data_IF_296998088311
#
_entry.id   IF_296998088311
#
_cell.length_a   1.000
_cell.length_b   1.000
_cell.length_c   1.000
_cell.angle_alpha   90.00
_cell.angle_beta   90.00
_cell.angle_gamma   90.00
#
_symmetry.space_group_name_H-M   'P 1'
#
loop_
_entity.id
_entity.type
_entity.pdbx_description
1 polymer ?
#
# COMPACT_ATOMS: atom_id res chain seq x y z
N UNK A 1 -10.04 -8.57 -27.85
CA UNK A 1 -9.66 -7.51 -27.05
C UNK A 1 -11.38 -6.45 -27.39
N UNK A 2 -11.52 -6.06 -26.06
CA UNK A 2 -13.01 -4.72 -26.02
C UNK A 2 -13.23 -4.13 -25.17
N UNK A 3 -13.13 -3.19 -24.96
CA UNK A 3 -13.27 -1.73 -24.00
C UNK A 3 -14.97 -2.56 -22.89
N UNK A 4 -15.02 -2.35 -21.96
CA UNK A 4 -15.95 -2.65 -21.02
C UNK A 4 -16.21 -1.56 -20.70
N UNK A 5 -17.20 -0.69 -20.72
CA UNK A 5 -17.27 0.44 -20.27
C UNK A 5 -18.42 0.62 -19.12
N UNK A 6 -18.31 1.37 -18.29
CA UNK A 6 -18.92 2.02 -17.32
C UNK A 6 -19.57 3.33 -17.28
N UNK A 7 -20.70 4.18 -16.97
CA UNK A 7 -20.72 5.54 -16.97
C UNK A 7 -20.10 6.27 -15.66
N UNK A 8 -19.21 7.01 -15.79
CA UNK A 8 -18.52 7.41 -15.00
C UNK A 8 -17.30 6.90 -14.57
N UNK A 9 -16.74 5.81 -15.34
CA UNK A 9 -15.54 4.63 -14.88
C UNK A 9 -14.62 5.40 -15.79
N UNK A 10 -13.47 5.02 -15.23
CA UNK A 10 -12.41 4.09 -16.60
C UNK A 10 -12.81 2.60 -17.11
N UNK A 11 -12.80 2.77 -18.18
CA UNK A 11 -12.96 1.20 -19.45
C UNK A 11 -12.02 0.49 -18.78
N UNK A 12 -12.57 -0.81 -18.76
CA UNK A 12 -11.25 -2.02 -18.72
C UNK A 12 -11.17 -2.67 -19.79
N UNK A 13 -10.02 -2.91 -20.43
CA UNK A 13 -9.73 -3.27 -20.88
C UNK A 13 -9.51 -4.79 -21.08
N UNK A 14 -10.42 -5.00 -21.84
CA UNK A 14 -10.49 -6.99 -21.82
C UNK A 14 -10.59 -7.72 -22.75
N UNK A 15 -9.56 -8.88 -23.04
CA UNK A 15 -9.28 -9.68 -23.90
C UNK A 15 -9.32 -11.03 -23.25
N UNK A 16 -9.80 -11.95 -24.28
CA UNK A 16 -9.97 -13.72 -24.46
C UNK A 16 -8.67 -14.11 -26.01
N UNK A 17 -8.23 -15.05 -25.32
CA UNK A 17 -7.37 -16.52 -25.76
C UNK A 17 -8.01 -17.35 -25.69
N UNK A 18 -9.22 -18.23 -26.58
CA UNK A 18 -9.81 -19.34 -25.90
C UNK A 18 -8.85 -20.80 -26.78
N UNK A 19 -8.56 -21.68 -25.93
CA UNK A 19 -7.88 -22.63 -26.52
C UNK A 19 -8.39 -23.61 -26.78
N UNK A 20 -9.02 -24.71 -27.66
CA UNK A 20 -9.47 -26.31 -27.81
C UNK A 20 -9.22 -26.80 -27.28
N UNK A 21 -10.13 -27.22 -26.30
CA UNK A 21 -9.92 -28.82 -24.95
C UNK A 21 -9.22 -28.24 -24.04
N UNK A 22 -9.28 -26.51 -23.76
CA UNK A 22 -8.97 -26.15 -22.44
C UNK A 22 -9.72 -26.62 -21.39
N UNK A 23 -9.15 -26.48 -20.03
CA UNK A 23 -10.36 -27.65 -19.12
C UNK A 23 -9.88 -25.81 -18.29
N UNK A 24 -9.00 -25.02 -18.44
CA UNK A 24 -9.12 -24.22 -17.07
C UNK A 24 -8.59 -22.77 -17.73
N UNK A 25 -8.70 -21.78 -16.82
CA UNK A 25 -9.46 -20.04 -17.71
C UNK A 25 -8.40 -19.28 -16.57
N UNK A 26 -7.26 -18.57 -17.08
CA UNK A 26 -6.02 -17.85 -16.23
C UNK A 26 -6.82 -16.69 -16.69
N UNK A 27 -6.77 -15.86 -15.78
CA UNK A 27 -6.66 -14.41 -15.72
C UNK A 27 -5.72 -13.48 -15.52
N UNK A 28 -5.02 -12.59 -16.36
CA UNK A 28 -4.06 -11.61 -15.88
C UNK A 28 -4.55 -10.49 -15.44
N UNK A 29 -4.19 -9.83 -14.16
CA UNK A 29 -5.11 -8.87 -13.65
C UNK A 29 -4.05 -7.59 -13.73
N UNK A 30 -3.67 -6.63 -14.53
CA UNK A 30 -2.80 -5.55 -14.63
C UNK A 30 -3.47 -4.43 -14.32
N UNK A 31 -2.81 -3.05 -13.94
CA UNK A 31 -3.62 -1.49 -14.05
C UNK A 31 -3.25 -0.74 -14.71
N UNK A 32 -3.77 0.29 -15.54
CA UNK A 32 -3.22 0.88 -16.63
C UNK A 32 -2.62 2.62 -16.47
N UNK A 33 -3.67 2.84 -15.11
CA UNK A 33 -3.58 3.61 -14.65
C UNK A 33 -2.06 4.45 -13.97
N UNK A 34 -2.19 5.30 -13.33
CA UNK A 34 -0.97 5.95 -12.47
C UNK A 34 -1.28 6.82 -11.55
N UNK A 35 -0.06 7.10 -10.16
CA UNK A 35 -0.61 8.34 -9.50
C UNK A 35 -0.21 9.48 -9.77
N UNK A 36 -1.03 10.57 -9.76
CA UNK A 36 -0.95 11.84 -9.95
C UNK A 36 0.68 12.70 -9.60
N UNK A 37 1.44 13.54 -10.62
CA UNK A 37 2.63 14.13 -10.21
C UNK A 37 2.56 15.10 -9.55
N UNK A 38 4.16 15.40 -9.64
CA UNK A 38 4.58 17.04 -9.48
C UNK A 38 5.40 17.21 -10.29
N UNK A 39 5.18 17.72 -11.52
CA UNK A 39 6.27 17.82 -12.52
C UNK A 39 7.56 18.48 -12.12
N UNK A 40 7.24 19.43 -11.22
CA UNK A 40 8.71 19.78 -10.51
C UNK A 40 9.72 18.75 -10.02
N UNK A 41 9.08 17.80 -9.34
CA UNK A 41 10.17 16.63 -8.92
C UNK A 41 10.27 15.68 -9.67
N UNK A 42 10.22 15.96 -10.83
CA UNK A 42 10.98 14.96 -11.88
C UNK A 42 12.27 15.42 -12.57
N UNK A 43 13.26 15.02 -13.10
CA UNK A 43 14.44 14.82 -13.53
C UNK A 43 13.89 14.87 -15.01
N UNK A 44 13.22 14.29 -15.87
CA UNK A 44 12.58 14.51 -16.97
C UNK A 44 11.44 14.76 -17.08
N UNK A 45 10.41 15.01 -17.99
CA UNK A 45 8.69 14.75 -17.78
C UNK A 45 8.62 13.80 -17.51
N UNK A 46 7.57 13.43 -16.63
CA UNK A 46 7.21 12.23 -16.11
C UNK A 46 6.89 11.32 -17.28
N UNK A 47 6.13 12.17 -18.10
CA UNK A 47 5.07 11.17 -19.05
C UNK A 47 6.02 11.13 -20.20
N UNK A 48 7.21 11.17 -19.96
CA UNK A 48 8.51 11.05 -21.44
C UNK A 48 9.47 10.06 -20.43
N UNK A 49 8.90 9.31 -21.21
CA UNK A 49 10.08 7.71 -20.49
C UNK A 49 11.55 8.30 -21.08
N UNK A 50 12.18 8.03 -20.65
CA UNK A 50 13.74 7.78 -20.86
C UNK A 50 14.25 6.54 -20.27
N UNK A 51 15.36 6.36 -21.09
CA UNK A 51 15.91 4.90 -20.72
C UNK A 51 17.78 5.09 -20.00
N UNK A 52 18.05 4.67 -19.07
CA UNK A 52 19.18 4.85 -18.05
C UNK A 52 20.26 3.22 -18.19
N UNK A 53 21.55 3.56 -18.43
CA UNK A 53 22.35 2.40 -18.34
C UNK A 53 22.37 1.59 -16.78
N UNK A 54 21.78 1.71 -16.02
CA UNK A 54 21.39 1.35 -14.58
C UNK A 54 20.54 2.38 -13.72
N UNK A 55 20.42 1.50 -12.43
CA UNK A 55 19.52 2.86 -11.53
C UNK A 55 20.21 4.14 -11.19
N UNK A 56 19.61 5.12 -11.46
CA UNK A 56 19.81 6.32 -11.30
C UNK A 56 20.74 6.61 -10.18
N UNK A 57 20.24 6.25 -8.81
CA UNK A 57 20.58 6.54 -7.33
C UNK A 57 22.43 5.41 -7.63
N UNK A 58 22.26 4.43 -8.23
CA UNK A 58 23.57 3.73 -8.34
C UNK A 58 24.33 3.92 -9.69
N UNK A 59 24.52 5.59 -10.00
CA UNK A 59 24.92 6.43 -11.24
C UNK A 59 24.38 6.08 -12.25
N UNK A 60 23.56 5.11 -13.07
CA UNK A 60 23.43 4.92 -14.55
C UNK A 60 23.33 6.51 -15.12
N UNK A 61 23.32 6.64 -15.88
CA UNK A 61 23.66 7.49 -17.18
C UNK A 61 22.28 7.29 -18.17
N UNK A 62 21.79 8.26 -18.09
CA UNK A 62 20.90 8.35 -19.73
C UNK A 62 21.90 7.97 -20.81
N UNK A 63 21.05 6.83 -21.86
CA UNK A 63 21.63 6.22 -22.82
C UNK A 63 20.52 6.77 -24.09
N UNK A 64 20.72 6.60 -25.11
CA UNK A 64 19.51 6.72 -26.42
C UNK A 64 18.90 5.20 -26.17
N UNK A 65 17.63 5.38 -26.82
CA UNK A 65 16.80 3.79 -27.17
C UNK A 65 17.32 3.03 -28.49
N UNK A 66 17.66 1.59 -27.65
CA UNK A 66 18.36 0.98 -29.14
C UNK A 66 17.59 0.82 -30.11
N UNK A 67 17.83 1.08 -31.07
CA UNK A 67 17.86 0.37 -32.64
C UNK A 67 17.27 -1.17 -32.57
N UNK A 68 16.25 -1.58 -33.23
CA UNK A 68 15.86 -2.74 -33.40
C UNK A 68 16.75 -3.94 -33.80
N UNK A 69 17.00 -4.57 -33.28
CA UNK A 69 18.64 -6.03 -33.38
C UNK A 69 19.51 -5.46 -32.51
N UNK A 70 19.68 -4.51 -31.35
CA UNK A 70 20.22 -4.09 -30.73
C UNK A 70 20.63 -5.02 -29.53
N UNK A 71 21.36 -5.55 -28.47
CA UNK A 71 21.07 -6.10 -27.43
C UNK A 71 21.25 -5.29 -26.40
N UNK A 72 20.50 -5.53 -26.13
CA UNK A 72 19.62 -5.06 -24.30
C UNK A 72 20.23 -5.63 -23.47
N UNK A 73 21.38 -4.56 -22.48
CA UNK A 73 21.44 -4.98 -21.46
C UNK A 73 20.62 -5.17 -20.27
N UNK A 74 20.44 -6.09 -19.62
CA UNK A 74 19.12 -6.50 -18.57
C UNK A 74 19.36 -5.62 -17.00
N UNK A 75 20.83 -4.69 -16.98
CA UNK A 75 20.60 -3.49 -16.34
C UNK A 75 20.13 -2.42 -16.42
N UNK A 76 19.76 -2.01 -17.70
CA UNK A 76 19.21 -0.94 -18.24
C UNK A 76 17.45 -0.77 -17.71
N UNK A 77 17.33 0.26 -17.26
CA UNK A 77 16.11 1.03 -16.60
C UNK A 77 15.38 1.70 -17.62
N UNK A 78 14.38 2.12 -17.36
CA UNK A 78 12.86 2.95 -18.17
C UNK A 78 12.73 3.46 -16.77
N UNK A 79 12.68 5.12 -16.99
CA UNK A 79 12.32 5.88 -16.27
C UNK A 79 10.94 6.60 -16.53
N UNK A 80 9.39 6.53 -16.07
CA UNK A 80 8.77 7.34 -16.33
C UNK A 80 7.32 7.12 -15.52
N UNK A 81 6.87 7.87 -15.28
CA UNK A 81 4.83 7.63 -14.73
C UNK A 81 4.47 6.32 -14.99
N UNK A 82 4.16 5.49 -14.57
CA UNK A 82 3.71 3.81 -14.68
C UNK A 82 4.14 3.35 -15.88
N UNK A 83 5.50 3.59 -15.46
CA UNK A 83 6.31 2.36 -16.72
C UNK A 83 6.81 0.87 -16.06
N UNK A 84 7.08 1.57 -15.01
CA UNK A 84 7.07 0.39 -14.02
C UNK A 84 5.56 -0.68 -13.13
N UNK A 85 4.94 0.27 -12.63
CA UNK A 85 3.82 0.07 -11.55
C UNK A 85 2.66 1.21 -12.59
N UNK A 86 1.84 0.42 -13.16
CA UNK A 86 1.95 -1.09 -13.69
C UNK A 86 1.91 -1.39 -15.09
N UNK A 87 2.58 -0.57 -15.79
CA UNK A 87 2.97 -0.77 -17.79
C UNK A 87 3.40 -2.20 -17.85
N UNK A 88 4.60 -1.88 -17.50
CA UNK A 88 5.66 -3.10 -17.91
C UNK A 88 5.11 -4.64 -17.66
N UNK A 89 4.14 -4.93 -16.84
CA UNK A 89 3.35 -6.34 -16.90
C UNK A 89 2.67 -6.23 -17.90
N UNK A 90 1.85 -5.31 -18.52
CA UNK A 90 1.14 -5.30 -19.74
C UNK A 90 2.08 -5.75 -20.79
N UNK A 91 3.19 -5.29 -20.79
CA UNK A 91 4.19 -5.72 -22.24
C UNK A 91 4.99 -6.93 -21.87
N UNK A 92 4.83 -7.22 -20.76
CA UNK A 92 5.80 -8.62 -20.27
C UNK A 92 4.74 -9.65 -20.69
N UNK A 93 3.43 -9.81 -20.12
CA UNK A 93 2.38 -10.64 -20.98
C UNK A 93 2.24 -10.75 -22.36
N UNK A 94 2.02 -10.07 -22.83
CA UNK A 94 1.49 -9.90 -24.44
C UNK A 94 3.43 -10.22 -25.25
N UNK A 95 4.42 -9.98 -24.83
CA UNK A 95 5.53 -10.32 -24.93
C UNK A 95 5.80 -12.17 -24.95
N UNK A 96 5.38 -12.71 -23.69
CA UNK A 96 5.56 -13.68 -23.51
C UNK A 96 4.30 -14.88 -24.69
N UNK A 97 3.29 -13.86 -24.47
CA UNK A 97 2.31 -14.85 -25.49
C UNK A 97 2.45 -14.88 -26.83
N UNK A 98 3.53 -13.71 -27.16
CA UNK A 98 4.11 -13.67 -28.81
C UNK A 98 4.85 -14.51 -28.69
N UNK A 99 5.82 -15.07 -27.80
CA UNK A 99 7.48 -15.53 -27.78
C UNK A 99 6.68 -17.14 -28.12
N UNK A 100 5.61 -17.19 -26.95
CA UNK A 100 5.50 -19.08 -27.05
C UNK A 100 4.81 -19.28 -28.48
N UNK A 101 3.83 -18.46 -28.86
CA UNK A 101 3.08 -18.32 -29.89
C UNK A 101 4.19 -18.75 -31.54
N UNK A 102 5.04 -17.87 -30.94
CA UNK A 102 6.13 -18.06 -32.54
C UNK A 102 7.32 -18.99 -32.56
N UNK A 103 7.19 -19.54 -31.22
CA UNK A 103 8.21 -20.66 -31.03
C UNK A 103 7.05 -21.99 -31.08
N UNK A 104 5.68 -21.58 -31.27
CA UNK A 104 4.91 -22.84 -31.64
C UNK A 104 4.69 -23.88 -30.41
N UNK A 105 4.41 -22.90 -29.02
CA UNK A 105 4.33 -24.01 -27.75
C UNK A 105 2.89 -23.29 -27.53
N UNK A 106 2.16 -24.89 -27.42
CA UNK A 106 1.03 -24.70 -27.78
C UNK A 106 0.44 -24.18 -26.14
N UNK A 107 -0.59 -23.13 -25.88
CA UNK A 107 -1.34 -23.35 -24.50
C UNK A 107 -2.52 -24.14 -24.30
N UNK A 108 -2.13 -24.67 -22.95
CA UNK A 108 -3.06 -25.64 -22.03
C UNK A 108 -4.03 -25.32 -21.37
N UNK A 109 -4.34 -23.78 -21.23
CA UNK A 109 -5.11 -22.99 -20.75
C UNK A 109 -5.83 -21.40 -21.14
N UNK A 110 -7.51 -21.64 -21.38
CA UNK A 110 -7.74 -20.29 -21.79
C UNK A 110 -6.78 -19.14 -21.13
N UNK A 111 -6.82 -17.97 -21.65
CA UNK A 111 -6.06 -16.50 -20.89
C UNK A 111 -7.09 -15.39 -21.47
N UNK A 112 -7.48 -14.99 -20.26
CA UNK A 112 -8.17 -13.78 -20.36
C UNK A 112 -7.41 -12.54 -20.00
N UNK A 113 -7.25 -10.87 -20.23
CA UNK A 113 -6.86 -10.41 -19.94
C UNK A 113 -7.69 -9.22 -19.74
N UNK A 114 -7.29 -8.66 -18.03
CA UNK A 114 -8.12 -7.51 -17.19
C UNK A 114 -7.52 -6.66 -17.19
N UNK A 115 -7.46 -5.47 -17.28
CA UNK A 115 -6.73 -4.31 -17.32
C UNK A 115 -7.55 -2.98 -16.82
N UNK A 116 -7.49 -2.87 -15.57
CA UNK A 116 -7.88 -1.85 -14.85
C UNK A 116 -7.59 -0.29 -15.05
N UNK A 117 -8.16 0.76 -14.95
CA UNK A 117 -7.85 2.09 -15.03
C UNK A 117 -8.49 3.16 -13.79
N UNK A 118 -7.83 2.50 -12.65
CA UNK A 118 -8.63 3.41 -11.27
C UNK A 118 -8.25 2.76 -10.29
N UNK A 119 -6.96 1.37 -10.27
CA UNK A 119 -6.60 1.04 -9.16
C UNK A 119 -6.03 1.97 -8.16
N UNK A 120 -4.76 2.83 -8.45
CA UNK A 120 -4.38 4.16 -8.43
C UNK A 120 -4.91 5.08 -7.92
N UNK A 121 -6.14 5.04 -7.74
CA UNK A 121 -7.45 6.16 -7.27
C UNK A 121 -8.34 4.80 -5.82
N UNK A 122 -8.11 4.17 -5.91
CA UNK A 122 -8.34 2.86 -5.05
C UNK A 122 -9.92 2.27 -5.64
N UNK A 123 -9.72 1.99 -7.23
CA UNK A 123 -10.58 1.02 -7.53
C UNK A 123 -11.95 1.12 -7.32
N UNK A 124 -12.13 2.33 -7.38
CA UNK A 124 -13.77 2.90 -7.00
C UNK A 124 -14.97 2.28 -7.60
N UNK A 125 -15.01 2.13 -9.04
CA UNK A 125 -15.70 1.27 -9.85
C UNK A 125 -15.81 -0.30 -10.46
N UNK A 126 -14.63 -0.72 -9.70
CA UNK A 126 -14.15 -2.05 -9.85
C UNK A 126 -15.37 -3.16 -9.37
N UNK A 127 -15.58 -2.37 -8.66
CA UNK A 127 -16.77 -3.85 -7.95
C UNK A 127 -18.12 -4.02 -8.78
N UNK A 128 -18.23 -2.78 -9.77
CA UNK A 128 -19.33 -2.23 -10.68
C UNK A 128 -18.90 -3.23 -11.46
N UNK A 129 -17.99 -3.17 -12.35
CA UNK A 129 -17.12 -3.10 -13.76
C UNK A 129 -17.54 -5.00 -13.21
N UNK A 130 -17.05 -5.60 -12.63
CA UNK A 130 -17.27 -7.35 -11.90
C UNK A 130 -18.43 -7.74 -12.00
N UNK A 131 -19.47 -6.48 -11.30
CA UNK A 131 -20.74 -6.99 -11.64
C UNK A 131 -22.03 -7.15 -12.62
N UNK A 132 -21.16 -6.20 -13.61
CA UNK A 132 -21.86 -5.80 -14.97
C UNK A 132 -21.02 -6.95 -16.03
N UNK A 133 -19.86 -7.18 -16.04
CA UNK A 133 -19.54 -8.24 -16.88
C UNK A 133 -19.38 -9.79 -16.56
N UNK A 134 -20.00 -10.49 -15.44
CA UNK A 134 -20.14 -11.23 -14.42
C UNK A 134 -19.49 -12.40 -15.68
N UNK A 135 -20.58 -12.46 -16.63
CA UNK A 135 -20.79 -13.70 -17.78
C UNK A 135 -19.50 -13.94 -18.31
N UNK A 136 -18.70 -12.57 -18.38
CA UNK A 136 -17.48 -12.48 -18.93
C UNK A 136 -16.27 -13.34 -18.10
N UNK A 137 -16.97 -13.38 -16.51
CA UNK A 137 -15.39 -13.93 -15.96
C UNK A 137 -15.94 -14.71 -14.75
N UNK A 138 -17.09 -15.23 -15.01
CA UNK A 138 -17.57 -16.55 -14.18
C UNK A 138 -16.64 -18.03 -14.36
N UNK A 139 -15.61 -18.23 -15.59
CA UNK A 139 -15.35 -19.15 -15.60
C UNK A 139 -13.86 -18.93 -15.67
N UNK A 140 -13.26 -18.09 -14.95
CA UNK A 140 -11.96 -18.11 -14.25
C UNK A 140 -11.91 -18.85 -13.38
N UNK A 141 -10.79 -19.40 -13.41
CA UNK A 141 -10.30 -20.79 -12.38
C UNK A 141 -9.17 -19.93 -11.71
N UNK A 142 -8.33 -18.94 -11.86
CA UNK A 142 -7.24 -18.24 -10.84
C UNK A 142 -6.77 -17.10 -11.82
N UNK A 143 -6.97 -15.93 -10.64
CA UNK A 143 -6.33 -14.54 -10.96
C UNK A 143 -5.04 -14.52 -10.16
N UNK A 144 -4.27 -13.81 -11.38
CA UNK A 144 -3.03 -13.75 -11.59
C UNK A 144 -2.62 -12.08 -11.40
N UNK A 145 -2.55 -11.30 -10.28
CA UNK A 145 -2.42 -10.11 -10.22
C UNK A 145 -0.80 -9.71 -10.22
N UNK A 146 -0.44 -9.54 -11.63
CA UNK A 146 0.66 -8.54 -11.82
C UNK A 146 1.52 -7.45 -11.08
N UNK A 147 1.04 -7.11 -10.21
CA UNK A 147 1.52 -6.07 -9.55
C UNK A 147 1.71 -6.23 -8.21
N UNK A 148 3.24 -6.35 -8.26
CA UNK A 148 4.24 -7.00 -7.12
C UNK A 148 5.53 -6.09 -7.96
N UNK A 149 6.35 -5.98 -6.82
CA UNK A 149 7.88 -6.08 -7.16
C UNK A 149 8.67 -6.25 -7.81
N UNK A 150 9.82 -6.69 -8.49
CA UNK A 150 10.16 -7.81 -8.76
C UNK A 150 11.22 -8.23 -7.35
N UNK A 151 11.33 -8.69 -6.96
CA UNK A 151 12.75 -9.52 -5.79
C UNK A 151 13.98 -8.67 -6.27
N UNK A 152 14.33 -8.76 -5.07
CA UNK A 152 15.94 -8.18 -5.15
C UNK A 152 17.15 -9.31 -5.76
N UNK A 153 16.70 -10.40 -5.38
CA UNK A 153 17.29 -12.12 -5.78
C UNK A 153 16.92 -11.62 -7.02
N UNK A 154 16.38 -11.10 -8.14
CA UNK A 154 15.93 -11.43 -9.15
C UNK A 154 15.36 -12.63 -9.53
N UNK A 155 15.05 -13.95 -8.73
CA UNK A 155 14.03 -14.90 -9.20
C UNK A 155 12.60 -14.44 -9.36
N UNK A 156 11.83 -15.32 -9.69
CA UNK A 156 10.66 -14.88 -10.19
C UNK A 156 10.09 -15.62 -8.93
N UNK A 157 8.65 -15.14 -8.35
CA UNK A 157 7.85 -14.80 -7.41
C UNK A 157 6.61 -14.99 -7.40
N UNK A 158 6.00 -16.01 -5.98
CA UNK A 158 4.44 -15.71 -6.60
C UNK A 158 4.12 -15.47 -4.86
N UNK A 159 3.07 -14.62 -4.69
CA UNK A 159 2.69 -13.55 -3.73
C UNK A 159 1.18 -14.30 -3.65
N UNK A 160 1.03 -15.09 -2.34
CA UNK A 160 -0.16 -15.83 -2.22
C UNK A 160 -1.12 -15.23 -1.36
N UNK A 161 -0.59 -13.42 -1.08
CA UNK A 161 -1.63 -12.64 -0.52
C UNK A 161 -0.61 -11.19 -0.23
N UNK A 162 -1.53 -10.48 0.21
CA UNK A 162 -1.32 -9.00 0.20
C UNK A 162 -1.60 -8.85 1.80
N UNK A 163 -0.32 -7.47 2.48
CA UNK A 163 -1.15 -6.89 3.69
C UNK A 163 -2.16 -6.16 3.67
N UNK A 164 -3.08 -6.50 4.28
CA UNK A 164 -4.31 -5.41 4.56
C UNK A 164 -3.84 -4.05 5.24
N UNK A 165 -4.47 -2.80 4.52
CA UNK A 165 -4.69 -1.84 5.01
C UNK A 165 -6.17 -1.15 6.00
N UNK A 166 -5.47 -0.13 6.98
CA UNK A 166 -6.70 0.73 7.85
C UNK A 166 -5.81 1.39 8.07
N UNK A 167 -6.68 2.66 8.56
CA UNK A 167 -5.84 4.20 9.11
C UNK A 167 -6.81 4.92 9.83
N UNK A 168 -6.44 5.87 10.81
CA UNK A 168 -7.23 7.11 10.81
C UNK A 168 -6.11 8.25 10.86
N UNK A 169 -7.27 9.65 10.93
CA UNK A 169 -6.59 10.76 11.68
C UNK A 169 -6.79 11.36 12.42
N UNK A 170 -6.16 11.61 13.41
CA UNK A 170 -5.78 12.20 14.88
C UNK A 170 -5.64 13.42 15.22
N UNK A 171 -6.52 14.72 15.46
CA UNK A 171 -6.14 15.98 15.66
C UNK A 171 -6.48 16.19 17.20
N UNK A 172 -5.07 16.49 17.82
CA UNK A 172 -4.98 17.09 19.09
C UNK A 172 -5.28 18.43 19.19
N UNK A 173 -6.37 19.00 19.73
CA UNK A 173 -6.68 20.36 20.38
C UNK A 173 -6.21 20.47 21.80
N UNK A 174 -5.59 22.41 21.55
CA UNK A 174 -5.14 23.31 22.70
C UNK A 174 -6.38 24.17 22.78
N UNK A 175 -5.33 25.39 22.85
CA UNK A 175 -6.73 26.56 22.97
C UNK A 175 -7.69 26.50 21.81
N UNK A 176 -8.75 27.26 22.08
CA UNK A 176 -9.96 27.60 20.98
C UNK A 176 -9.47 28.41 19.65
N UNK A 177 -8.30 28.98 19.90
CA UNK A 177 -7.48 29.32 18.53
C UNK A 177 -5.64 29.58 19.07
N UNK A 178 -5.23 30.09 17.78
CA UNK A 178 -3.96 30.09 17.95
C UNK A 178 -3.40 31.17 18.98
N UNK A 179 -2.48 30.94 19.54
CA UNK A 179 -1.94 32.04 20.69
C UNK A 179 -0.45 32.66 20.34
N UNK A 180 -0.34 33.55 20.38
CA UNK A 180 0.98 34.36 20.45
C UNK A 180 2.14 33.51 21.20
N UNK A 181 3.22 33.20 21.09
CA UNK A 181 3.60 32.34 22.15
C UNK A 181 4.81 33.60 23.35
N UNK A 182 4.90 34.66 23.22
CA UNK A 182 5.64 35.41 23.79
C UNK A 182 4.68 35.45 24.89
N UNK A 183 3.18 35.86 24.93
CA UNK A 183 2.48 35.88 25.52
C UNK A 183 2.32 34.94 26.82
N UNK A 184 1.70 33.37 26.21
CA UNK A 184 0.87 32.08 26.30
C UNK A 184 2.33 30.92 26.17
N UNK A 185 3.47 31.26 26.17
CA UNK A 185 4.08 30.44 26.82
C UNK A 185 3.74 29.76 28.12
N UNK A 186 4.61 28.69 27.81
CA UNK A 186 5.02 27.92 29.62
C UNK A 186 3.66 27.81 29.74
N UNK A 187 2.25 28.46 29.34
CA UNK A 187 1.19 28.44 30.15
C UNK A 187 -0.11 27.41 29.75
N UNK A 188 -0.04 28.03 28.32
CA UNK A 188 -0.84 27.38 27.06
C UNK A 188 -0.44 25.82 26.81
N UNK A 189 -1.49 25.13 26.59
CA UNK A 189 -0.81 23.31 26.40
C UNK A 189 -0.30 23.62 24.77
N UNK A 190 0.37 23.00 24.29
CA UNK A 190 1.24 22.80 22.70
C UNK A 190 0.79 21.69 22.67
N UNK A 191 -0.27 21.86 21.22
CA UNK A 191 -0.99 20.05 20.86
C UNK A 191 0.31 19.80 19.94
N UNK A 192 0.99 19.89 19.18
CA UNK A 192 2.22 20.00 18.55
C UNK A 192 3.20 18.76 19.77
N UNK A 193 3.32 19.24 20.98
CA UNK A 193 4.19 18.43 22.16
C UNK A 193 3.18 17.56 22.66
N UNK A 194 1.65 17.48 22.83
CA UNK A 194 1.05 16.55 23.06
C UNK A 194 0.73 15.57 22.09
N UNK A 195 0.72 15.95 21.16
CA UNK A 195 0.55 14.80 19.77
C UNK A 195 1.93 14.07 19.83
N UNK A 196 2.96 14.72 19.82
CA UNK A 196 4.16 14.10 20.17
C UNK A 196 4.44 12.86 20.68
N UNK A 197 3.78 13.43 22.02
CA UNK A 197 4.13 12.57 23.28
C UNK A 197 2.85 11.21 23.08
N UNK A 198 1.94 11.56 22.55
CA UNK A 198 0.64 10.59 21.89
C UNK A 198 1.28 9.15 21.66
N UNK A 199 2.14 10.01 20.29
CA UNK A 199 2.59 9.15 19.08
C UNK A 199 3.88 7.99 19.75
N UNK A 200 4.55 9.01 20.66
CA UNK A 200 5.92 7.79 21.34
C UNK A 200 5.31 7.06 22.11
N UNK A 201 4.42 6.84 22.68
CA UNK A 201 3.49 5.90 23.78
C UNK A 201 2.95 5.10 22.97
N UNK A 202 2.43 5.09 21.31
CA UNK A 202 2.52 3.72 20.51
C UNK A 202 3.44 2.75 19.84
N UNK A 203 4.64 3.33 19.86
CA UNK A 203 5.51 2.73 19.41
C UNK A 203 7.14 2.52 19.93
N UNK A 204 7.96 1.52 20.16
CA UNK A 204 9.26 2.03 21.10
C UNK A 204 10.34 2.04 20.09
N UNK A 205 11.53 2.42 20.71
CA UNK A 205 12.42 2.55 19.77
C UNK A 205 12.47 0.85 18.44
N UNK A 206 12.65 0.36 19.15
CA UNK A 206 12.99 -1.37 18.34
C UNK A 206 12.21 -1.65 17.40
N UNK A 207 10.49 -0.51 17.35
CA UNK A 207 9.60 -0.89 16.44
C UNK A 207 8.81 -1.98 16.80
N UNK A 208 8.72 -2.23 18.20
CA UNK A 208 7.22 -2.74 18.83
C UNK A 208 6.25 -2.11 19.06
N UNK A 209 4.97 -2.54 18.50
CA UNK A 209 4.07 -1.37 18.92
C UNK A 209 3.53 -1.85 20.37
N UNK A 210 3.36 -0.36 20.86
CA UNK A 210 2.96 -0.79 22.85
C UNK A 210 1.64 -0.85 23.18
N UNK A 211 0.86 -0.31 22.11
CA UNK A 211 -0.77 -0.41 22.26
C UNK A 211 -1.52 -1.89 22.67
N UNK A 212 -1.94 -1.88 23.40
CA UNK A 212 -2.52 -2.98 24.23
C UNK A 212 -2.99 -4.23 23.00
N UNK A 213 -2.93 -5.72 23.22
CA UNK A 213 -3.51 -6.26 22.40
C UNK A 213 -3.80 -5.93 20.80
N UNK A 214 -2.31 -5.58 20.46
CA UNK A 214 -2.11 -5.48 19.06
C UNK A 214 -1.57 -6.22 18.04
N UNK A 215 -1.15 -7.32 19.15
CA UNK A 215 -0.64 -8.54 18.55
C UNK A 215 -1.73 -10.13 18.24
N UNK A 216 -2.88 -9.65 19.57
CA UNK A 216 -3.17 -10.52 19.83
C UNK A 216 -3.55 -11.67 18.94
N UNK A 217 -4.53 -10.77 17.73
CA UNK A 217 -5.38 -11.62 16.51
C UNK A 217 -4.15 -12.45 15.35
N UNK A 218 -3.03 -12.28 15.61
CA UNK A 218 -2.40 -12.62 14.41
C UNK A 218 -2.37 -13.95 14.60
N UNK A 219 -2.85 -14.80 13.32
CA UNK A 219 -2.52 -16.00 12.93
C UNK A 219 -1.15 -16.67 12.78
N UNK A 220 -1.06 -17.59 13.75
CA UNK A 220 0.19 -18.34 14.09
C UNK A 220 0.63 -19.24 12.16
N UNK A 221 2.23 -19.32 11.79
CA UNK A 221 2.36 -19.61 10.86
C UNK A 221 1.97 -21.08 11.02
N UNK A 222 1.71 -22.09 10.11
CA UNK A 222 1.57 -23.20 9.82
C UNK A 222 3.31 -23.73 9.81
N UNK A 223 3.38 -25.07 9.88
CA UNK A 223 4.93 -25.31 9.89
C UNK A 223 4.87 -25.47 8.23
N UNK A 224 4.24 -25.49 7.14
CA UNK A 224 4.37 -25.33 6.25
C UNK A 224 4.96 -23.76 5.56
N UNK A 225 3.87 -23.00 5.86
CA UNK A 225 4.25 -21.45 5.70
C UNK A 225 5.71 -21.11 6.25
N UNK A 226 6.08 -21.88 7.32
CA UNK A 226 7.40 -21.68 7.80
C UNK A 226 8.25 -22.45 7.28
N UNK A 227 8.17 -23.39 6.59
CA UNK A 227 9.69 -23.82 5.72
C UNK A 227 9.62 -23.04 4.49
N UNK A 228 8.61 -22.67 3.68
CA UNK A 228 8.83 -21.85 2.69
C UNK A 228 9.47 -20.55 3.17
N UNK A 229 8.98 -20.12 4.04
CA UNK A 229 9.46 -18.69 4.03
C UNK A 229 11.03 -18.38 4.61
N UNK A 230 11.48 -19.76 5.02
CA UNK A 230 12.91 -20.04 5.55
C UNK A 230 13.87 -20.40 3.61
N UNK A 231 12.36 -20.77 3.04
CA UNK A 231 13.60 -20.60 1.20
C UNK A 231 13.80 -19.66 0.57
N UNK A 232 12.78 -18.54 1.14
CA UNK A 232 12.72 -17.08 0.44
C UNK A 232 14.70 -16.01 0.70
N UNK A 233 15.43 -15.88 -0.39
CA UNK A 233 16.20 -15.44 -0.33
C UNK A 233 16.48 -13.99 0.65
N UNK A 234 17.60 -14.32 1.58
CA UNK A 234 17.94 -12.91 2.67
C UNK A 234 18.40 -11.95 1.90
N UNK A 235 17.27 -10.70 1.65
CA UNK A 235 18.69 -9.57 0.63
C UNK A 235 18.48 -8.46 1.70
N UNK A 236 17.89 -8.61 2.98
CA UNK A 236 17.93 -7.39 4.43
C UNK A 236 19.34 -6.74 3.84
N UNK A 237 21.19 -6.86 3.91
CA UNK A 237 21.63 -6.36 3.17
C UNK A 237 22.21 -5.47 2.31
N UNK A 238 21.37 -6.18 1.10
CA UNK A 238 21.26 -5.32 0.17
C UNK A 238 20.08 -4.17 0.03
N UNK A 239 18.82 -4.46 0.61
CA UNK A 239 17.98 -3.31 1.43
C UNK A 239 18.35 -2.07 1.76
N UNK A 240 19.25 -3.08 2.86
CA UNK A 240 19.93 -1.66 3.81
C UNK A 240 20.98 -0.75 3.28
N UNK A 241 21.80 -1.37 2.52
CA UNK A 241 22.64 -0.55 1.43
C UNK A 241 21.90 0.57 0.60
N UNK A 242 21.16 -0.26 -0.08
CA UNK A 242 20.37 0.48 -1.40
C UNK A 242 19.29 2.16 -0.50
N UNK A 243 18.80 1.80 0.85
CA UNK A 243 17.87 2.59 1.44
C UNK A 243 18.35 3.37 2.55
N UNK A 244 19.79 3.66 2.36
CA UNK A 244 20.90 4.21 3.30
C UNK A 244 20.71 3.75 4.53
N UNK A 245 20.25 2.61 5.28
CA UNK A 245 19.79 2.37 6.30
C UNK A 245 21.05 1.49 7.28
N UNK A 246 21.22 2.21 8.33
CA UNK A 246 22.47 1.18 9.36
C UNK A 246 21.67 0.52 10.01
N UNK A 247 20.36 0.82 10.31
CA UNK A 247 19.82 -0.06 11.03
C UNK A 247 18.49 -0.25 10.93
N UNK A 248 18.00 -1.34 11.40
CA UNK A 248 16.23 -1.68 10.40
C UNK A 248 15.86 -1.84 11.89
N UNK A 249 14.14 -1.54 12.08
CA UNK A 249 13.34 -1.93 13.39
C UNK A 249 13.02 -3.29 13.56
N UNK A 250 13.25 -3.92 14.75
CA UNK A 250 12.44 -5.59 14.82
C UNK A 250 13.40 -6.07 15.61
N UNK A 251 14.04 -5.65 15.86
CA UNK A 251 15.40 -6.53 16.92
C UNK A 251 16.24 -7.65 16.05
N UNK A 252 16.55 -7.43 15.12
CA UNK A 252 17.62 -8.28 14.11
C UNK A 252 16.77 -9.24 13.15
N UNK A 253 15.24 -9.16 13.11
CA UNK A 253 14.51 -10.10 12.70
C UNK A 253 14.51 -9.27 10.89
N UNK A 254 14.32 -10.14 10.06
CA UNK A 254 14.34 -10.10 8.51
C UNK A 254 13.02 -9.41 7.93
N UNK A 255 13.16 -9.05 6.79
CA UNK A 255 11.98 -7.98 6.27
C UNK A 255 10.71 -8.85 6.42
N UNK A 256 11.16 -10.28 5.76
CA UNK A 256 9.96 -11.36 5.45
C UNK A 256 9.51 -11.55 6.64
N UNK A 257 10.17 -11.66 7.98
CA UNK A 257 9.46 -12.30 9.38
C UNK A 257 8.39 -10.86 9.71
N UNK A 258 9.24 -9.70 9.27
CA UNK A 258 8.68 -8.75 9.94
C UNK A 258 7.22 -8.31 8.95
N UNK A 259 7.43 -8.31 7.47
CA UNK A 259 6.17 -8.38 6.90
C UNK A 259 4.71 -9.04 7.78
N UNK A 260 5.48 -10.71 8.19
CA UNK A 260 4.05 -11.49 8.59
C UNK A 260 3.20 -10.85 10.28
N UNK A 261 3.60 -9.56 10.61
CA UNK A 261 2.94 -9.11 11.98
C UNK A 261 2.66 -7.92 11.57
N UNK A 262 1.22 -7.27 12.06
CA UNK A 262 0.86 -5.99 11.96
C UNK A 262 1.70 -5.01 12.37
N UNK A 263 1.76 -3.78 11.67
CA UNK A 263 2.51 -2.77 11.36
C UNK A 263 1.78 -1.26 11.86
N UNK A 264 2.02 -0.45 12.97
CA UNK A 264 1.47 1.16 13.08
C UNK A 264 2.65 2.46 12.60
N UNK A 265 1.90 2.65 11.87
CA UNK A 265 2.95 3.94 10.69
C UNK A 265 2.75 5.13 10.95
N UNK A 266 3.06 6.14 11.36
CA UNK A 266 2.64 7.79 11.09
C UNK A 266 3.28 7.93 9.77
N UNK A 267 2.05 7.88 8.84
CA UNK A 267 2.24 8.68 7.66
C UNK A 267 2.27 9.71 7.62
N UNK A 268 1.94 10.82 8.20
CA UNK A 268 1.99 12.03 8.44
C UNK A 268 2.22 12.85 9.24
N UNK A 269 2.50 13.76 9.56
CA UNK A 269 2.42 15.05 11.23
C UNK A 269 2.42 16.33 10.82
N UNK A 270 1.39 17.30 11.66
CA UNK A 270 0.97 18.82 11.00
C UNK A 270 1.16 19.64 12.06
N UNK A 271 1.51 20.34 12.27
CA UNK A 271 1.07 21.46 13.35
C UNK A 271 2.19 23.16 13.16
N UNK A 272 1.29 24.10 13.01
CA UNK A 272 1.72 24.93 13.12
C UNK A 272 2.65 25.16 11.21
N UNK A 273 3.48 26.07 11.68
CA UNK A 273 4.27 26.05 9.88
C UNK A 273 5.91 26.12 10.13
N UNK A 274 6.90 25.65 9.81
CA UNK A 274 8.23 26.15 9.44
C UNK A 274 8.81 26.41 9.04
N UNK A 275 10.12 26.73 8.79
CA UNK A 275 11.09 27.43 7.48
C UNK A 275 10.43 28.84 7.51
N UNK A 276 10.43 29.65 6.28
CA UNK A 276 10.09 30.54 6.25
C UNK A 276 8.56 30.73 6.37
N UNK A 277 7.75 29.94 7.08
CA UNK A 277 6.59 30.37 6.82
C UNK A 277 6.24 30.08 8.49
N UNK A 278 7.17 30.09 9.54
CA UNK A 278 7.43 29.89 11.13
C UNK A 278 6.43 31.37 11.79
N UNK A 279 5.73 31.36 12.69
CA UNK A 279 5.51 32.01 13.62
C UNK A 279 5.43 31.78 14.84
N UNK A 280 5.46 33.14 15.19
CA UNK A 280 6.04 33.11 16.87
C UNK A 280 4.14 32.80 17.37
N UNK A 281 4.10 31.70 16.95
CA UNK A 281 2.55 31.00 17.66
C UNK A 281 2.11 30.02 18.26
N UNK A 282 1.12 29.28 19.12
CA UNK A 282 0.87 28.20 19.72
C UNK A 282 0.23 27.86 18.61
N UNK A 283 0.16 26.94 17.75
CA UNK A 283 -1.19 26.43 16.84
C UNK A 283 -2.24 25.71 17.99
N UNK A 284 -3.65 25.90 17.42
CA UNK A 284 -4.44 25.05 18.19
C UNK A 284 -4.42 23.87 17.80
N UNK A 285 -4.11 23.49 17.22
CA UNK A 285 -4.25 22.04 16.85
C UNK A 285 -3.14 21.44 16.14
N UNK A 286 -2.86 19.98 16.44
CA UNK A 286 -1.92 19.26 15.83
C UNK A 286 -2.58 17.70 15.21
N UNK A 287 -2.39 17.45 13.78
CA UNK A 287 -2.97 16.45 13.39
C UNK A 287 -1.90 14.88 12.81
N UNK A 288 -2.23 13.87 13.03
CA UNK A 288 -1.38 12.91 12.66
C UNK A 288 -2.43 11.69 11.88
N UNK A 289 -1.91 11.36 10.27
CA UNK A 289 -2.08 10.02 9.92
C UNK A 289 -1.46 9.29 10.13
N UNK A 290 -2.51 8.00 10.94
CA UNK A 290 -2.14 6.41 11.28
C UNK A 290 -2.39 5.65 10.38
N UNK A 291 -1.35 4.61 10.18
CA UNK A 291 -1.78 3.99 8.68
C UNK A 291 -1.52 2.54 9.40
N UNK A 292 -2.30 1.51 9.90
CA UNK A 292 -2.02 0.12 10.30
C UNK A 292 -2.19 -0.65 9.21
N UNK A 293 -1.36 -1.33 9.21
CA UNK A 293 -1.06 -2.75 7.94
C UNK A 293 -1.35 -3.54 9.07
N UNK A 294 -2.07 -5.26 7.97
CA UNK A 294 -3.26 -6.01 8.86
C UNK A 294 -2.20 -7.42 8.27
N UNK A 295 -2.51 -8.38 8.87
CA UNK A 295 -1.88 -9.60 8.76
C UNK A 295 -3.09 -10.46 8.66
N UNK A 296 -2.86 -11.77 8.60
CA UNK A 296 -4.10 -13.12 8.92
C UNK A 296 -4.36 -12.76 10.31
N UNK A 297 -5.67 -12.72 10.31
CA UNK A 297 -5.86 -12.74 12.01
C UNK A 297 -6.93 -11.39 12.41
N UNK A 298 -6.42 -10.15 11.81
CA UNK A 298 -6.74 -8.88 12.28
C UNK A 298 -7.83 -8.46 11.16
N UNK A 299 -8.66 -7.81 12.38
CA UNK A 299 -9.73 -7.43 11.44
C UNK A 299 -9.83 -5.54 11.73
N UNK A 300 -9.97 -5.36 10.49
CA UNK A 300 -9.62 -3.97 10.35
C UNK A 300 -10.17 -2.52 11.72
N UNK A 301 -11.44 -3.14 12.11
CA UNK A 301 -11.81 -2.32 12.99
C UNK A 301 -11.61 -2.53 14.39
N UNK A 302 -11.51 -3.75 15.02
CA UNK A 302 -10.71 -3.91 15.90
C UNK A 302 -9.52 -3.22 16.02
N UNK A 303 -8.89 -3.54 15.11
CA UNK A 303 -7.41 -3.06 15.14
C UNK A 303 -7.11 -1.04 15.42
N UNK A 304 -8.59 -0.08 14.75
CA UNK A 304 -8.26 0.85 14.94
C UNK A 304 -9.27 0.97 16.63
N UNK A 305 -9.74 -0.07 16.77
CA UNK A 305 -10.46 0.44 18.29
C UNK A 305 -9.63 0.09 19.37
N UNK A 306 -8.76 -0.49 19.16
CA UNK A 306 -6.93 -0.73 19.75
C UNK A 306 -6.62 0.64 19.89
N UNK A 307 -6.19 0.93 18.83
CA UNK A 307 -5.34 2.68 18.49
C UNK A 307 -6.33 3.29 19.22
N UNK A 308 -7.67 3.55 19.28
CA UNK A 308 -8.46 4.35 20.12
C UNK A 308 -8.38 4.05 21.79
N UNK A 309 -8.47 3.05 21.84
CA UNK A 309 -8.53 2.65 23.20
C UNK A 309 -7.33 3.14 23.97
N UNK A 310 -6.06 3.22 23.42
CA UNK A 310 -4.84 3.51 23.74
C UNK A 310 -4.47 5.18 23.59
N UNK A 311 -5.42 6.07 22.64
CA UNK A 311 -5.76 7.42 22.63
C UNK A 311 -6.20 7.57 24.36
N UNK A 312 -7.28 6.77 24.47
CA UNK A 312 -7.86 7.13 25.98
C UNK A 312 -7.51 6.87 27.25
N UNK A 313 -6.87 5.68 26.82
CA UNK A 313 -5.79 5.37 27.80
C UNK A 313 -4.49 6.31 28.33
N UNK A 314 -4.03 6.91 27.04
CA UNK A 314 -3.16 8.56 27.61
C UNK A 314 -4.16 9.40 28.13
N UNK A 315 -5.15 9.32 28.21
CA UNK A 315 -6.12 10.46 29.36
C UNK A 315 -6.82 11.59 27.98
N UNK A 316 -7.25 11.25 26.71
CA UNK A 316 -7.70 12.31 25.85
C UNK A 316 -9.31 11.52 25.70
N UNK A 317 -9.86 12.72 25.91
CA UNK A 317 -11.61 12.03 25.30
C UNK A 317 -11.44 12.20 23.66
N UNK A 318 -12.13 11.32 23.62
CA UNK A 318 -12.11 11.35 22.03
C UNK A 318 -13.64 11.68 21.33
N UNK A 319 -13.37 12.80 20.20
CA UNK A 319 -14.69 13.33 19.47
C UNK A 319 -15.10 12.66 18.13
N UNK A 320 -15.86 13.15 17.89
CA UNK A 320 -15.99 12.55 16.70
C UNK A 320 -16.12 14.10 15.57
N UNK A 321 -16.36 14.96 16.29
CA UNK A 321 -16.63 16.71 15.59
C UNK A 321 -15.56 17.39 16.34
N UNK A 322 -15.57 18.70 15.88
CA UNK A 322 -14.75 19.78 16.18
C UNK A 322 -15.37 19.76 17.41
N UNK A 323 -14.43 20.11 19.00
CA UNK A 323 -15.37 20.32 19.87
C UNK A 323 -15.79 21.37 20.25
N UNK A 324 -17.06 21.63 20.68
CA UNK A 324 -17.42 23.09 21.65
C UNK A 324 -16.93 23.68 22.56
N UNK A 325 -17.54 24.63 23.35
CA UNK A 325 -16.49 25.34 24.34
C UNK A 325 -16.66 24.71 25.48
N UNK A 326 -17.92 23.75 25.65
CA UNK A 326 -18.20 23.31 26.89
C UNK A 326 -17.27 22.08 26.93
N UNK A 327 -17.46 21.14 25.57
CA UNK A 327 -16.55 19.99 25.81
C UNK A 327 -15.04 20.38 26.34
N UNK A 328 -14.34 21.58 25.44
CA UNK A 328 -13.30 21.95 25.89
C UNK A 328 -12.49 22.31 27.30
N UNK A 329 -14.00 23.20 27.76
CA UNK A 329 -13.75 23.65 29.38
C UNK A 329 -13.95 22.33 30.19
N UNK A 330 -14.49 21.18 29.74
CA UNK A 330 -14.37 19.98 30.94
C UNK A 330 -13.60 19.09 30.43
N UNK A 331 -12.54 18.67 29.68
CA UNK A 331 -12.06 17.83 29.31
C UNK A 331 -10.45 18.35 28.91
N UNK A 332 -9.41 17.82 29.83
CA UNK A 332 -8.25 18.65 29.85
C UNK A 332 -7.01 18.03 28.25
N UNK A 333 -7.64 16.78 28.13
CA UNK A 333 -7.11 16.55 26.45
C UNK A 333 -7.93 15.97 25.55
N UNK A 334 -8.09 16.46 24.18
CA UNK A 334 -9.31 16.05 23.45
C UNK A 334 -8.48 15.71 22.46
N UNK A 335 -8.95 14.68 21.62
CA UNK A 335 -8.78 13.82 20.75
C UNK A 335 -9.96 13.90 19.51
N UNK A 336 -10.16 14.80 18.42
CA UNK A 336 -10.86 13.98 17.05
C UNK A 336 -10.09 12.95 16.70
N UNK A 337 -10.92 11.81 16.46
CA UNK A 337 -10.52 10.28 15.55
C UNK A 337 -11.35 11.25 14.10
N UNK A 338 -10.76 10.82 13.00
CA UNK A 338 -11.66 10.58 11.61
C UNK A 338 -11.34 9.41 11.09
N UNK A 339 -12.20 8.81 10.73
CA UNK A 339 -12.23 7.37 10.16
C UNK A 339 -11.26 7.43 8.75
N UNK A 340 -10.87 6.14 8.58
CA UNK A 340 -10.37 6.38 6.86
C UNK A 340 -11.55 6.56 6.08
N UNK A 341 -11.15 7.67 4.96
CA UNK A 341 -11.75 8.02 4.18
C UNK A 341 -12.27 6.66 3.33
N UNK A 342 -11.14 5.63 3.26
CA UNK A 342 -11.48 4.34 2.45
C UNK A 342 -12.60 3.51 2.97
N UNK A 343 -13.72 3.47 1.85
CA UNK A 343 -15.06 2.32 1.85
C UNK A 343 -14.44 0.90 1.55
N UNK A 344 -13.85 0.61 3.30
CA UNK A 344 -13.50 -0.68 3.08
C UNK A 344 -15.05 -1.23 2.89
N UNK A 345 -15.18 -2.05 1.76
CA UNK A 345 -16.18 -2.97 1.10
C UNK A 345 -16.07 -4.28 2.38
N UNK A 346 -16.49 -4.35 3.52
CA UNK A 346 -16.45 -5.52 4.37
C UNK A 346 -16.70 -6.65 3.53
N UNK A 347 -16.34 -7.64 2.99
CA UNK A 347 -16.86 -8.77 2.78
C UNK A 347 -17.73 -9.28 3.88
N UNK A 348 -18.99 -9.39 3.17
CA UNK A 348 -20.21 -10.31 4.30
C UNK A 348 -19.09 -11.38 4.74
N UNK A 349 -19.30 -11.69 6.10
CA UNK A 349 -18.76 -13.05 6.76
C UNK A 349 -19.07 -14.12 5.71
N UNK A 350 -18.53 -14.73 5.08
CA UNK A 350 -18.58 -15.83 3.90
C UNK A 350 -18.83 -16.84 5.50
N UNK A 351 -20.79 -17.45 5.48
CA UNK A 351 -20.11 -18.33 6.58
C UNK A 351 -19.24 -19.54 6.19
N UNK A 352 -18.47 -19.96 7.17
CA UNK A 352 -17.57 -20.86 7.14
C UNK A 352 -17.83 -21.94 6.64
N UNK A 353 -19.30 -22.42 6.14
CA UNK A 353 -19.76 -23.40 5.19
C UNK A 353 -19.75 -23.83 4.31
N UNK A 354 -19.15 -22.34 3.72
CA UNK A 354 -18.92 -22.15 1.53
C UNK A 354 -17.53 -21.92 1.48
N UNK A 355 -16.82 -21.73 2.40
CA UNK A 355 -15.09 -21.63 1.76
C UNK A 355 -14.69 -23.01 1.15
N UNK A 356 -14.81 -23.37 -0.28
CA UNK A 356 -13.66 -24.60 -1.07
C UNK A 356 -12.55 -24.13 -0.23
N UNK A 357 -12.06 -25.21 0.18
CA UNK A 357 -10.52 -25.30 1.19
C UNK A 357 -9.45 -24.64 0.32
N UNK A 358 -9.32 -23.41 -0.13
CA UNK A 358 -8.29 -22.63 -0.75
C UNK A 358 -6.95 -23.11 0.09
N UNK A 359 -6.65 -24.33 -0.42
CA UNK A 359 -5.33 -24.58 0.34
C UNK A 359 -4.00 -24.26 -0.86
N UNK A 360 -3.63 -22.95 -0.44
CA UNK A 360 -3.10 -21.99 -1.56
C UNK A 360 -1.41 -22.91 -1.58
N UNK A 361 -1.99 -23.23 -3.06
CA UNK A 361 -0.37 -23.95 -3.29
C UNK A 361 1.08 -23.09 -3.51
N UNK A 362 1.66 -22.80 -2.60
CA UNK A 362 2.97 -22.53 -3.39
C UNK A 362 3.89 -23.11 -3.74
N UNK A 363 4.16 -22.39 -5.36
CA UNK A 363 5.27 -23.13 -6.45
C UNK A 363 6.12 -22.14 -6.02
#
# INVERSE_FOLDING_TARGET
MQLLELEGANPIVYGEYKVPGAIRTLCFYVHYDGQPVDPTKWAHGPFTPVLYSGAMDGGGKQIALPDRGDKIDPEWRIYGRSAGDDKAPIITILNAVDALQSSKIGFTSNIKLFFEGEEEAGSTNLKAHLLRHKDLLDDIDIWLFCDGPVHQSRRPQLVFGVRGVTGMEVTVYGASRALHSGHYGNWAPVPGQMLARLIASMKNEDGKVLIENFYDTVEPLSEFERLELAKIPNVDMQLKNELGLVYTEGGGRTINERLLLPSLTIKGLASGNVGKKARNVIPNTATTAIGVRLVKGNDPEDMLDKVESHIQKQGYHIVYNEPDMETRLKYKKIAQKYGAKVPFLRPKKISKEKSPDLSLIHI
#
